data_IF_199796689199
#
_entry.id   IF_199796689199
#
_cell.length_a   1.000
_cell.length_b   1.000
_cell.length_c   1.000
_cell.angle_alpha   90.00
_cell.angle_beta   90.00
_cell.angle_gamma   90.00
#
_symmetry.space_group_name_H-M   'P 1'
#
loop_
_entity.id
_entity.type
_entity.pdbx_description
1 polymer ?
#
# COMPACT_ATOMS: atom_id res chain seq x y z
N UNK A 1 66.33 -18.50 2.93
CA UNK A 1 65.25 -18.51 3.74
C UNK A 1 64.05 -18.15 3.97
N UNK A 2 63.22 -17.36 3.26
CA UNK A 2 62.14 -16.54 3.76
C UNK A 2 60.95 -16.78 2.77
N UNK A 3 60.33 -18.12 2.00
CA UNK A 3 59.55 -17.71 1.11
C UNK A 3 58.16 -18.38 1.63
N UNK A 4 58.17 -19.52 2.14
CA UNK A 4 57.19 -20.42 2.54
C UNK A 4 56.01 -20.10 3.59
N UNK A 5 56.21 -18.72 4.16
CA UNK A 5 55.16 -18.34 5.41
C UNK A 5 54.38 -17.79 4.70
N UNK A 6 54.54 -17.13 3.89
CA UNK A 6 53.12 -16.37 3.58
C UNK A 6 52.19 -17.46 3.22
N UNK A 7 52.08 -17.97 1.66
CA UNK A 7 51.04 -18.86 1.20
C UNK A 7 50.14 -19.53 2.21
N UNK A 8 50.60 -20.03 3.71
CA UNK A 8 49.53 -20.59 4.37
C UNK A 8 48.65 -19.70 4.83
N UNK A 9 48.66 -18.08 5.56
CA UNK A 9 47.65 -17.50 6.14
C UNK A 9 46.96 -16.88 4.81
N UNK A 10 47.29 -17.04 3.72
CA UNK A 10 46.08 -16.61 2.94
C UNK A 10 45.16 -17.57 2.68
N UNK A 11 45.21 -18.89 2.85
CA UNK A 11 44.30 -20.28 2.57
C UNK A 11 43.58 -20.25 3.54
N UNK A 12 43.85 -19.56 5.27
CA UNK A 12 43.01 -19.37 6.35
C UNK A 12 42.02 -18.73 6.76
N UNK A 13 42.46 -17.50 6.05
CA UNK A 13 41.18 -16.13 5.81
C UNK A 13 40.22 -16.27 4.66
N UNK A 14 40.72 -17.20 3.89
CA UNK A 14 39.24 -17.49 2.33
C UNK A 14 38.62 -18.91 3.26
N UNK A 15 39.08 -19.86 3.47
CA UNK A 15 37.95 -20.75 4.56
C UNK A 15 37.33 -20.12 5.58
N UNK A 16 37.39 -19.05 6.40
CA UNK A 16 36.70 -18.28 7.33
C UNK A 16 35.56 -17.45 6.27
N UNK A 17 35.71 -16.59 5.48
CA UNK A 17 34.56 -16.35 4.90
C UNK A 17 33.46 -17.09 4.22
N UNK A 18 33.37 -18.56 3.53
CA UNK A 18 32.94 -19.26 3.55
C UNK A 18 31.95 -20.14 4.25
N UNK A 19 32.19 -20.08 5.76
CA UNK A 19 31.24 -20.14 6.93
C UNK A 19 30.51 -19.63 7.10
N UNK A 20 30.32 -18.41 6.78
CA UNK A 20 29.16 -17.89 6.88
C UNK A 20 27.99 -17.82 6.15
N UNK A 21 27.60 -18.77 5.15
CA UNK A 21 26.49 -18.87 3.80
C UNK A 21 26.04 -20.13 3.92
N UNK A 22 26.46 -20.94 5.36
CA UNK A 22 25.42 -22.48 5.42
C UNK A 22 25.15 -22.14 6.86
N UNK A 23 23.97 -21.63 7.01
CA UNK A 23 23.00 -22.20 8.17
C UNK A 23 22.15 -21.18 9.02
N UNK A 24 21.36 -20.74 8.06
CA UNK A 24 19.75 -20.41 8.19
C UNK A 24 19.40 -20.00 7.09
N UNK A 25 18.97 -21.06 5.83
CA UNK A 25 17.74 -20.42 4.85
C UNK A 25 16.50 -20.84 5.66
N UNK A 26 16.34 -19.82 6.47
CA UNK A 26 14.98 -18.79 7.10
C UNK A 26 14.06 -19.77 5.53
N UNK A 27 12.94 -20.63 5.70
CA UNK A 27 12.36 -20.87 4.71
C UNK A 27 11.74 -19.15 4.53
N UNK A 28 11.61 -19.12 3.08
CA UNK A 28 11.32 -18.23 2.56
C UNK A 28 9.42 -17.86 2.66
N UNK A 29 8.71 -16.56 3.51
CA UNK A 29 7.48 -17.10 3.71
C UNK A 29 6.54 -17.05 3.42
N UNK A 30 5.83 -18.05 3.21
CA UNK A 30 4.43 -18.10 2.64
C UNK A 30 3.64 -16.86 2.21
N UNK A 31 2.47 -17.03 0.84
CA UNK A 31 1.78 -16.51 0.59
C UNK A 31 1.24 -15.26 2.25
N UNK A 32 0.39 -16.13 2.44
CA UNK A 32 -0.18 -15.76 3.82
C UNK A 32 0.93 -14.95 4.99
N UNK A 33 1.82 -15.20 5.40
CA UNK A 33 2.29 -14.84 5.63
C UNK A 33 3.22 -13.13 5.20
N UNK A 34 3.31 -13.30 3.79
CA UNK A 34 3.64 -12.36 3.53
C UNK A 34 2.84 -10.96 3.13
N UNK A 35 1.48 -11.55 3.09
CA UNK A 35 0.14 -10.79 2.80
C UNK A 35 -0.09 -10.12 4.96
N UNK A 36 -0.17 -10.92 5.49
CA UNK A 36 0.18 -10.36 6.84
C UNK A 36 0.96 -9.39 7.17
N UNK A 37 2.50 -9.57 7.16
CA UNK A 37 3.51 -8.10 7.33
C UNK A 37 3.09 -7.72 6.20
N UNK A 38 2.13 -7.34 5.51
CA UNK A 38 2.30 -6.27 4.24
C UNK A 38 0.92 -5.48 5.24
N UNK A 39 0.05 -5.93 5.75
CA UNK A 39 -1.08 -5.43 6.28
C UNK A 39 -0.68 -4.48 7.76
N UNK A 40 0.55 -5.38 8.41
CA UNK A 40 0.77 -5.15 9.85
C UNK A 40 1.57 -3.62 9.70
N UNK A 41 2.34 -3.93 8.47
CA UNK A 41 3.62 -2.68 8.20
C UNK A 41 2.52 -1.34 7.79
N UNK A 42 1.83 -1.58 7.18
CA UNK A 42 0.28 -0.16 6.59
C UNK A 42 -0.01 0.15 8.49
N UNK A 43 -0.19 -0.63 9.13
CA UNK A 43 -0.99 -0.37 10.43
C UNK A 43 0.22 0.29 11.46
N UNK A 44 1.55 -0.35 11.37
CA UNK A 44 2.57 0.47 12.13
C UNK A 44 3.11 1.67 11.66
N UNK A 45 2.49 2.26 10.23
CA UNK A 45 3.31 3.49 9.65
C UNK A 45 4.57 2.85 9.00
N UNK A 46 4.94 2.19 8.84
CA UNK A 46 6.12 1.30 7.89
C UNK A 46 5.88 1.35 6.29
N UNK A 47 5.14 2.53 6.05
CA UNK A 47 4.65 2.37 4.37
C UNK A 47 5.64 1.85 3.46
N UNK A 48 6.90 2.36 3.88
CA UNK A 48 7.76 2.39 2.80
C UNK A 48 8.12 0.68 2.52
N UNK A 49 7.76 -0.21 3.76
CA UNK A 49 8.10 -1.82 3.69
C UNK A 49 6.78 -2.68 3.24
N UNK A 50 5.61 -1.97 3.59
CA UNK A 50 4.46 -2.00 2.70
C UNK A 50 4.49 -2.32 1.17
N UNK A 51 4.85 -0.65 0.88
CA UNK A 51 5.11 -0.77 -0.72
C UNK A 51 6.48 -1.55 -1.61
N UNK A 52 7.33 -1.93 -0.45
CA UNK A 52 8.20 -3.03 -0.98
C UNK A 52 7.43 -4.44 -1.37
N UNK A 53 6.38 -5.03 -0.04
CA UNK A 53 5.97 -6.21 -0.67
C UNK A 53 4.70 -6.11 -1.83
N UNK A 54 4.45 -4.83 -2.29
CA UNK A 54 3.85 -4.58 -3.44
C UNK A 54 4.20 -5.10 -4.54
N UNK A 55 3.95 -6.01 -5.65
CA UNK A 55 4.49 -6.17 -6.67
C UNK A 55 5.04 -5.35 -7.75
N UNK A 56 6.25 -5.32 -8.31
CA UNK A 56 7.23 -4.38 -8.87
C UNK A 56 5.94 -3.28 -9.89
N UNK A 57 5.66 -4.46 -10.64
CA UNK A 57 4.28 -3.90 -12.02
C UNK A 57 3.52 -2.79 -11.49
N UNK A 58 2.58 -3.53 -10.16
CA UNK A 58 2.01 -2.68 -9.59
C UNK A 58 2.23 -1.60 -8.75
N UNK A 59 3.33 -1.51 -8.01
CA UNK A 59 4.07 -0.27 -7.47
C UNK A 59 4.84 1.08 -8.43
N UNK A 60 4.85 0.25 -9.85
CA UNK A 60 5.44 1.51 -10.89
C UNK A 60 3.99 1.91 -11.46
N UNK A 61 2.84 1.34 -11.44
CA UNK A 61 1.79 1.60 -12.11
C UNK A 61 0.96 2.74 -10.72
N UNK A 62 1.50 2.36 -9.12
CA UNK A 62 1.29 3.48 -8.40
C UNK A 62 1.41 4.53 -8.21
N UNK A 63 2.87 4.64 -9.04
CA UNK A 63 3.93 5.83 -8.49
C UNK A 63 3.64 6.84 -10.13
N UNK A 64 3.00 6.07 -10.96
CA UNK A 64 2.51 6.70 -12.43
C UNK A 64 2.54 8.18 -12.59
N UNK A 65 0.75 8.38 -11.27
CA UNK A 65 0.76 9.90 -10.97
C UNK A 65 1.28 10.96 -10.44
N UNK A 66 2.63 10.16 -9.52
CA UNK A 66 3.80 11.23 -9.14
C UNK A 66 4.76 11.62 -9.75
N UNK A 67 5.33 10.57 -10.69
CA UNK A 67 5.97 11.13 -11.72
C UNK A 67 5.27 12.11 -12.74
N UNK A 68 3.90 12.17 -12.78
CA UNK A 68 3.04 13.39 -14.10
C UNK A 68 3.45 14.58 -12.86
N UNK A 69 2.73 14.47 -11.56
CA UNK A 69 3.27 15.72 -11.02
C UNK A 69 4.65 16.09 -10.78
N UNK A 70 5.65 15.39 -10.12
CA UNK A 70 6.98 16.11 -10.65
C UNK A 70 7.18 16.88 -11.79
N UNK A 71 6.55 16.36 -13.43
CA UNK A 71 6.70 16.74 -14.27
C UNK A 71 6.07 18.30 -14.99
N UNK A 72 4.98 18.24 -13.74
CA UNK A 72 3.83 19.16 -14.17
C UNK A 72 4.34 20.61 -12.88
N UNK A 73 4.64 19.89 -11.59
CA UNK A 73 4.80 20.70 -10.25
C UNK A 73 6.61 21.25 -10.41
N UNK A 74 7.17 20.25 -10.31
CA UNK A 74 8.72 19.91 -9.57
C UNK A 74 8.63 19.71 -8.38
N UNK A 75 9.92 18.70 -8.19
CA UNK A 75 10.34 18.09 -6.68
C UNK A 75 9.65 18.74 -5.85
N UNK A 76 9.33 20.05 -5.23
CA UNK A 76 8.51 21.08 -4.88
C UNK A 76 7.44 20.60 -4.22
N UNK A 77 6.83 19.27 -4.97
CA UNK A 77 5.39 19.04 -4.64
C UNK A 77 5.26 18.50 -3.33
N UNK A 78 6.05 17.84 -2.39
CA UNK A 78 6.33 17.81 -1.17
C UNK A 78 5.84 16.34 -0.78
N UNK A 79 4.98 15.50 -2.21
CA UNK A 79 4.59 14.18 -2.16
C UNK A 79 5.18 13.14 -2.37
N UNK A 80 5.31 11.89 -1.59
CA UNK A 80 6.63 11.11 -1.62
C UNK A 80 6.12 9.43 -2.10
N UNK A 81 6.50 8.64 -2.69
CA UNK A 81 5.81 7.18 -2.97
C UNK A 81 5.20 6.68 -1.96
N UNK A 82 5.56 7.29 -0.76
CA UNK A 82 4.37 6.19 0.39
C UNK A 82 3.05 6.95 -0.08
N UNK A 83 2.68 8.43 -0.15
CA UNK A 83 1.44 9.19 -0.32
C UNK A 83 0.86 8.25 -1.22
N UNK A 84 1.04 8.01 -1.80
CA UNK A 84 0.20 6.53 -3.31
C UNK A 84 0.23 5.66 -2.76
N UNK A 85 0.59 5.01 -1.77
CA UNK A 85 -0.39 3.98 -0.94
C UNK A 85 -1.49 4.20 -0.49
N UNK A 86 -2.60 4.26 -0.73
CA UNK A 86 -3.74 4.51 -0.08
C UNK A 86 -4.49 2.82 0.16
N UNK A 87 -4.43 2.15 1.39
CA UNK A 87 -5.66 1.38 1.83
C UNK A 87 -6.49 1.39 2.54
N UNK A 88 -8.02 1.47 1.99
CA UNK A 88 -9.08 2.23 2.83
C UNK A 88 -9.93 1.14 3.35
N UNK A 89 -9.55 -0.31 3.41
CA UNK A 89 -10.90 -0.99 3.59
C UNK A 89 -9.93 -2.01 4.80
N UNK A 90 -8.67 -1.90 5.22
CA UNK A 90 -7.75 -2.59 6.37
C UNK A 90 -7.29 -2.05 7.33
N UNK A 91 -7.67 -1.21 7.76
CA UNK A 91 -7.40 -0.19 9.40
C UNK A 91 -7.19 -0.85 10.11
N UNK A 92 -6.90 -2.02 10.75
CA UNK A 92 -6.30 -3.31 11.70
C UNK A 92 -5.77 -4.37 11.30
N UNK A 93 -4.31 -4.54 11.76
CA UNK A 93 -4.04 -5.92 11.39
C UNK A 93 -4.38 -7.49 12.11
N UNK A 94 -4.85 -6.60 13.34
CA UNK A 94 -6.00 -7.77 14.98
C UNK A 94 -7.42 -7.96 13.94
N UNK A 95 -7.84 -7.25 13.14
CA UNK A 95 -9.12 -7.59 12.73
C UNK A 95 -9.17 -9.00 12.01
N UNK A 96 -7.93 -9.52 11.00
CA UNK A 96 -7.46 -10.13 10.38
C UNK A 96 -7.93 -11.71 11.11
N UNK A 97 -9.34 -12.09 11.39
CA UNK A 97 -8.85 -13.19 11.71
C UNK A 97 -8.50 -14.95 11.18
N UNK A 98 -8.26 -15.01 10.12
CA UNK A 98 -8.09 -16.12 8.64
C UNK A 98 -8.06 -15.58 7.65
N UNK A 99 -6.75 -16.33 6.74
CA UNK A 99 -6.10 -15.97 5.83
C UNK A 99 -5.86 -17.48 5.18
N UNK A 100 -6.50 -17.42 4.14
CA UNK A 100 -6.16 -19.25 3.73
C UNK A 100 -6.12 -18.87 1.72
N UNK A 101 -5.01 -19.80 1.72
CA UNK A 101 -5.07 -19.75 -0.04
C UNK A 101 -5.88 -20.38 -0.60
N UNK A 102 -6.54 -20.01 -1.65
CA UNK A 102 -7.57 -20.86 -1.94
C UNK A 102 -7.45 -21.97 -3.06
N UNK A 103 -7.76 -22.93 -3.19
CA UNK A 103 -7.35 -23.86 -3.99
C UNK A 103 -6.01 -24.70 -3.40
N UNK A 104 -5.52 -25.44 -4.64
CA UNK A 104 -4.73 -26.09 -4.51
C UNK A 104 -3.12 -25.15 -4.50
N UNK A 105 -2.02 -25.55 -3.77
CA UNK A 105 -1.05 -24.32 -3.52
C UNK A 105 0.19 -25.29 -4.08
N UNK A 106 0.81 -24.92 -5.05
CA UNK A 106 2.08 -26.12 -5.31
C UNK A 106 3.05 -25.61 -3.97
N UNK A 107 3.88 -26.47 -3.65
CA UNK A 107 4.62 -27.03 -2.43
C UNK A 107 6.04 -25.99 -3.02
N UNK A 108 6.33 -25.79 -3.82
CA UNK A 108 7.44 -24.75 -5.01
C UNK A 108 6.88 -24.52 -6.24
N UNK A 109 6.31 -22.63 -5.86
CA UNK A 109 5.73 -21.75 -6.57
C UNK A 109 7.45 -21.76 -7.93
N UNK A 110 6.53 -21.20 -9.28
CA UNK A 110 7.56 -20.98 -10.44
C UNK A 110 6.62 -19.23 -10.51
N UNK A 111 7.91 -18.71 -10.95
CA UNK A 111 8.08 -17.30 -11.36
C UNK A 111 6.46 -17.38 -12.07
N UNK A 112 6.06 -16.42 -11.79
CA UNK A 112 4.29 -15.59 -12.33
C UNK A 112 3.47 -16.78 -11.64
N UNK A 113 3.65 -17.42 -10.59
CA UNK A 113 2.49 -18.34 -10.05
C UNK A 113 1.97 -17.16 -9.16
N UNK A 114 0.51 -17.03 -9.61
CA UNK A 114 -0.38 -15.82 -8.72
C UNK A 114 -1.66 -17.18 -8.05
N UNK A 115 -1.43 -16.60 -6.59
CA UNK A 115 -2.58 -17.47 -5.74
C UNK A 115 -3.48 -15.96 -5.40
N UNK A 116 -4.71 -17.00 -5.30
CA UNK A 116 -5.92 -15.90 -4.08
C UNK A 116 -5.84 -16.54 -2.69
N UNK A 117 -6.21 -15.63 -1.55
CA UNK A 117 -6.17 -15.54 -0.26
C UNK A 117 -7.40 -14.93 -0.28
N UNK A 118 -8.24 -15.78 0.45
CA UNK A 118 -9.58 -15.50 1.35
C UNK A 118 -9.38 -15.22 2.44
N UNK A 119 -9.53 -13.76 2.80
CA UNK A 119 -9.53 -12.74 4.24
C UNK A 119 -10.57 -13.11 4.89
N UNK A 120 -10.87 -13.75 6.33
CA UNK A 120 -11.78 -13.58 7.38
C UNK A 120 -11.58 -12.83 8.29
N UNK A 121 -12.73 -11.72 8.44
CA UNK A 121 -12.63 -10.46 9.59
C UNK A 121 -12.93 -11.03 10.76
N UNK A 122 -12.94 -10.30 11.89
CA UNK A 122 -13.39 -10.76 13.60
C UNK A 122 -14.67 -10.33 13.01
N UNK A 123 -15.27 -9.24 12.25
CA UNK A 123 -16.58 -8.51 12.48
C UNK A 123 -17.66 -9.66 10.87
N UNK A 124 -17.08 -10.94 10.80
CA UNK A 124 -17.84 -11.94 9.72
C UNK A 124 -17.36 -11.32 8.24
N UNK A 125 -16.84 -9.34 8.21
CA UNK A 125 -16.98 -9.20 6.72
C UNK A 125 -15.59 -10.26 5.95
N UNK A 126 -15.87 -10.41 4.90
CA UNK A 126 -14.41 -11.82 3.69
C UNK A 126 -14.06 -10.43 2.91
N UNK A 127 -13.07 -11.02 2.32
CA UNK A 127 -12.42 -10.31 1.06
C UNK A 127 -11.37 -11.07 0.53
N UNK A 128 -10.67 -10.37 -1.01
CA UNK A 128 -10.06 -11.43 -1.04
C UNK A 128 -8.84 -10.87 -1.65
N UNK A 129 -7.34 -11.37 -1.51
CA UNK A 129 -6.24 -10.78 -1.62
C UNK A 129 -5.41 -11.75 -2.77
N UNK A 130 -4.82 -11.20 -4.01
CA UNK A 130 -4.21 -11.97 -4.88
C UNK A 130 -2.44 -11.84 -4.66
N UNK A 131 -1.48 -12.69 -4.27
CA UNK A 131 -0.24 -12.62 -4.21
C UNK A 131 0.30 -13.65 -5.46
N UNK A 132 1.16 -12.93 -5.99
CA UNK A 132 2.29 -13.11 -6.84
C UNK A 132 3.78 -13.71 -6.91
N UNK A 133 3.56 -14.40 -7.39
CA UNK A 133 5.40 -15.52 -6.56
C UNK A 133 6.57 -14.84 -7.78
N UNK A 134 7.54 -14.02 -7.60
CA UNK A 134 8.14 -13.64 -8.55
C UNK A 134 9.41 -13.09 -8.07
N UNK A 135 10.69 -13.32 -8.52
CA UNK A 135 12.26 -13.28 -8.29
C UNK A 135 12.33 -13.76 -7.08
N UNK A 136 11.80 -15.14 -6.43
CA UNK A 136 11.64 -16.16 -5.49
C UNK A 136 11.55 -15.38 -4.21
N UNK A 137 10.19 -15.05 -4.07
CA UNK A 137 9.24 -14.43 -3.18
C UNK A 137 8.11 -13.68 -3.35
N UNK A 138 7.50 -13.61 -2.56
CA UNK A 138 6.17 -13.35 -2.46
C UNK A 138 5.46 -11.77 -2.70
N UNK A 139 4.92 -11.46 -3.65
CA UNK A 139 4.05 -10.12 -3.72
C UNK A 139 2.77 -9.93 -3.57
N UNK A 140 2.16 -8.91 -2.92
CA UNK A 140 1.31 -8.57 -3.28
C UNK A 140 0.89 -7.58 -4.01
N UNK A 141 -0.43 -8.05 -5.47
CA UNK A 141 -0.90 -7.88 -6.68
C UNK A 141 -2.22 -6.88 -5.95
N UNK A 142 -2.03 -5.43 -5.73
CA UNK A 142 -3.38 -4.45 -5.57
C UNK A 142 -3.98 -4.51 -6.98
N UNK A 143 -4.94 -4.81 -6.96
CA UNK A 143 -6.07 -4.47 -8.52
C UNK A 143 -6.47 -3.18 -8.32
N UNK A 144 -5.56 -2.02 -9.00
CA UNK A 144 -5.75 -0.99 -9.53
C UNK A 144 -6.65 -0.69 -10.31
N UNK A 145 -6.96 -1.37 -11.49
CA UNK A 145 -8.20 -1.72 -12.42
C UNK A 145 -9.64 -1.06 -11.68
N UNK A 146 -10.02 -1.67 -9.98
CA UNK A 146 -11.09 -1.86 -10.06
C UNK A 146 -11.27 -0.87 -8.61
N UNK A 147 -10.20 0.51 -8.59
CA UNK A 147 -10.43 1.27 -7.79
C UNK A 147 -10.86 2.59 -8.60
N UNK A 148 -12.27 3.04 -8.10
CA UNK A 148 -13.05 3.78 -9.08
C UNK A 148 -12.45 5.29 -8.34
N UNK A 149 -11.33 5.87 -8.73
CA UNK A 149 -10.84 6.95 -8.68
C UNK A 149 -11.23 8.71 -8.50
N UNK A 150 -12.74 8.49 -8.87
CA UNK A 150 -13.97 9.53 -8.02
C UNK A 150 -14.12 8.98 -6.85
N UNK A 151 -14.19 7.82 -6.09
CA UNK A 151 -14.44 7.97 -4.69
C UNK A 151 -13.18 8.30 -3.73
N UNK A 152 -11.94 8.48 -3.87
CA UNK A 152 -10.49 8.50 -3.58
C UNK A 152 -10.19 10.19 -3.82
N UNK A 153 -10.34 10.81 -4.51
CA UNK A 153 -9.87 11.91 -4.57
C UNK A 153 -11.15 13.25 -3.93
N UNK A 154 -10.97 12.98 -2.75
CA UNK A 154 -11.34 14.57 -2.16
C UNK A 154 -11.76 15.61 -3.17
N UNK A 155 -12.06 16.39 -3.46
CA UNK A 155 -11.68 17.63 -4.38
C UNK A 155 -11.15 18.49 -3.28
N UNK A 156 -10.07 18.61 -2.85
CA UNK A 156 -9.21 19.67 -2.32
C UNK A 156 -10.02 21.14 -2.61
N UNK A 157 -10.58 21.60 -3.94
CA UNK A 157 -11.33 22.90 -4.42
C UNK A 157 -13.25 22.18 -4.34
N UNK A 158 -13.41 21.93 -2.95
CA UNK A 158 -14.74 22.57 -2.85
C UNK A 158 -15.06 24.09 -2.13
N UNK A 159 -14.79 24.82 -3.10
CA UNK A 159 -14.93 26.26 -2.91
C UNK A 159 -16.38 26.41 -3.10
N UNK A 160 -16.67 26.31 -1.79
CA UNK A 160 -18.37 26.40 -1.55
C UNK A 160 -18.41 28.20 -1.95
N UNK A 161 -18.79 28.24 -3.35
CA UNK A 161 -19.81 29.51 -3.57
C UNK A 161 -20.64 29.21 -2.68
N UNK A 162 -20.52 30.31 -1.72
CA UNK A 162 -21.84 30.56 -1.20
C UNK A 162 -22.85 31.12 -2.40
N UNK A 163 -24.04 30.59 -1.49
CA UNK A 163 -25.08 31.61 -2.97
C UNK A 163 -25.07 33.47 -2.38
N UNK A 164 -23.74 33.71 -3.55
CA UNK A 164 -24.54 34.75 -3.34
C UNK A 164 -25.60 35.30 -4.13
N UNK A 165 -26.83 35.77 -3.49
CA UNK A 165 -28.05 36.90 -4.05
C UNK A 165 -28.45 37.64 -2.95
N UNK A 166 -27.99 38.72 -2.65
CA UNK A 166 -28.17 39.86 -3.13
C UNK A 166 -29.33 40.54 -1.96
N UNK A 167 -29.54 41.92 -1.72
CA UNK A 167 -29.55 42.43 -0.28
C UNK A 167 -31.49 43.03 -0.66
N UNK A 168 -32.01 43.31 0.36
CA UNK A 168 -33.28 44.40 0.09
C UNK A 168 -34.25 43.17 -0.13
N UNK A 169 -35.70 43.64 0.87
CA UNK A 169 -36.61 44.34 1.17
C UNK A 169 -37.21 44.67 2.63
N UNK A 170 -37.33 45.25 3.40
CA UNK A 170 -37.65 45.51 4.54
C UNK A 170 -38.81 45.37 4.40
N UNK A 171 -39.95 44.59 5.59
CA UNK A 171 -41.00 44.56 5.50
C UNK A 171 -42.11 46.24 5.84
N UNK A 172 -42.63 46.50 4.88
CA UNK A 172 -43.28 48.34 5.07
C UNK A 172 -44.57 47.61 5.88
N UNK A 173 -44.30 48.31 6.94
CA UNK A 173 -45.47 48.48 7.87
C UNK A 173 -47.11 48.95 7.27
N UNK A 174 -47.95 47.81 7.38
CA UNK A 174 -49.04 47.89 7.04
C UNK A 174 -49.91 49.16 7.83
N UNK A 175 -50.51 50.21 7.65
CA UNK A 175 -51.40 50.97 8.02
C UNK A 175 -52.74 51.12 7.72
N UNK A 176 -53.45 49.65 8.36
CA UNK A 176 -54.72 50.27 8.50
C UNK A 176 -55.67 51.52 8.85
N UNK A 177 -55.81 52.12 8.76
CA UNK A 177 -56.86 53.64 9.06
C UNK A 177 -58.02 52.48 8.48
N UNK A 178 -58.85 51.91 9.27
CA UNK A 178 -60.49 52.56 9.59
C UNK A 178 -60.89 52.43 10.52
N UNK A 179 -61.43 53.75 10.65
CA UNK A 179 -62.59 54.58 11.22
C UNK A 179 -64.09 54.09 11.00
N UNK A 180 -65.12 53.33 11.96
CA UNK A 180 -66.28 53.44 11.99
C UNK A 180 -66.87 53.89 13.01
N UNK A 181 -67.43 55.07 12.97
CA UNK A 181 -68.68 55.82 13.71
C UNK A 181 -68.62 55.49 15.68
#
# INVERSE_FOLDING_TARGET
>A
MTTRSKLRFAALCVASMAACYSGCQAEEPGPEEVFRGFVENIWRGQDALALEAVLPATRARLLEPLDDVDEQVGEGHGLTPVDMLIVTRLDNPHELKEVEIVGEHPDAPQEGTRVELALRMLDDRQGNATMVYQGGRWYVDLPLDQVDTRQVLVPLHLEKEGPQAMPEEQPAAREDTEHSE
#
